data_IF_681208578220
#
_entry.id   IF_681208578220
#
_cell.length_a   1.000
_cell.length_b   1.000
_cell.length_c   1.000
_cell.angle_alpha   90.00
_cell.angle_beta   90.00
_cell.angle_gamma   90.00
#
_symmetry.space_group_name_H-M   'P 1'
#
loop_
_entity.id
_entity.type
_entity.pdbx_description
1 polymer ?
#
# COMPACT_ATOMS: atom_id res chain seq x y z
N UNK A 1 -30.20 34.15 44.48
CA UNK A 1 -29.26 33.53 44.79
C UNK A 1 -29.21 32.00 43.74
N UNK A 2 -30.64 31.81 42.96
CA UNK A 2 -30.30 30.89 42.09
C UNK A 2 -30.41 30.85 40.66
N UNK A 3 -30.94 32.34 40.73
CA UNK A 3 -30.43 32.97 39.13
C UNK A 3 -28.89 32.87 38.86
N UNK A 4 -27.97 32.98 39.82
CA UNK A 4 -26.49 33.58 39.66
C UNK A 4 -26.10 32.05 39.52
N UNK A 5 -26.91 30.59 40.15
CA UNK A 5 -26.06 29.50 40.40
C UNK A 5 -26.48 28.94 38.96
N UNK A 6 -27.37 29.19 37.99
CA UNK A 6 -28.04 28.84 36.82
C UNK A 6 -26.98 29.43 35.50
N UNK A 7 -27.01 30.73 35.75
CA UNK A 7 -25.87 31.66 34.88
C UNK A 7 -24.99 30.78 34.95
N UNK A 8 -23.99 30.42 36.24
CA UNK A 8 -22.53 29.94 35.92
C UNK A 8 -22.61 28.46 35.44
N UNK A 9 -23.47 27.28 35.94
CA UNK A 9 -23.69 26.46 35.11
C UNK A 9 -23.88 26.66 34.03
N UNK A 10 -24.48 27.31 33.02
CA UNK A 10 -24.83 27.61 31.69
C UNK A 10 -23.16 27.84 31.15
N UNK A 11 -22.70 29.28 31.58
CA UNK A 11 -21.25 29.49 31.45
C UNK A 11 -20.19 28.17 31.61
N UNK A 12 -20.70 27.45 32.21
CA UNK A 12 -19.02 26.40 32.02
C UNK A 12 -19.90 25.14 31.21
N UNK A 13 -21.03 25.01 31.21
CA UNK A 13 -21.56 24.21 29.86
C UNK A 13 -20.92 25.02 28.63
N UNK A 14 -21.44 26.21 28.52
CA UNK A 14 -20.55 26.72 27.19
C UNK A 14 -19.12 26.50 26.92
N UNK A 15 -18.53 27.07 28.19
CA UNK A 15 -17.32 26.44 27.63
C UNK A 15 -16.38 25.38 27.44
N UNK A 16 -17.50 24.28 28.24
CA UNK A 16 -16.65 23.01 28.08
C UNK A 16 -17.33 22.42 26.62
N UNK A 17 -18.58 22.90 26.15
CA UNK A 17 -18.96 22.51 24.87
C UNK A 17 -17.98 23.41 23.94
N UNK A 18 -17.74 24.76 24.16
CA UNK A 18 -16.39 25.13 22.83
C UNK A 18 -15.25 24.40 22.81
N UNK A 19 -15.08 24.24 24.10
CA UNK A 19 -13.72 23.46 24.53
C UNK A 19 -13.59 21.71 23.83
N UNK A 20 -14.78 21.54 23.78
CA UNK A 20 -15.01 20.36 22.88
C UNK A 20 -15.08 20.23 21.82
N UNK A 21 -15.71 21.48 21.29
CA UNK A 21 -15.67 21.76 19.49
C UNK A 21 -14.48 22.54 19.20
N UNK A 22 -13.15 23.16 20.14
CA UNK A 22 -11.89 23.16 19.30
C UNK A 22 -11.20 22.21 18.72
N UNK A 23 -11.72 22.14 17.86
CA UNK A 23 -10.74 21.09 16.83
C UNK A 23 -9.28 21.48 16.92
N UNK A 24 -8.48 20.33 17.45
CA UNK A 24 -7.03 20.74 17.48
C UNK A 24 -6.67 21.37 15.94
N UNK A 25 -6.57 22.42 15.75
CA UNK A 25 -6.14 22.23 14.21
C UNK A 25 -4.83 21.91 14.18
N UNK A 26 -3.96 22.01 15.26
CA UNK A 26 -2.58 21.14 14.91
C UNK A 26 -2.47 19.82 14.83
N UNK A 27 -3.76 18.74 15.78
CA UNK A 27 -3.38 17.45 15.04
C UNK A 27 -3.75 17.01 13.83
N UNK A 28 -5.11 18.15 13.33
CA UNK A 28 -5.41 17.39 11.78
C UNK A 28 -4.07 18.08 10.82
N UNK A 29 -3.34 19.08 11.17
CA UNK A 29 -2.15 19.43 10.03
C UNK A 29 -1.62 18.39 10.27
N UNK A 30 -0.78 17.68 11.40
CA UNK A 30 -0.04 16.65 11.58
C UNK A 30 -0.53 15.49 11.06
N UNK A 31 -1.79 15.35 11.06
CA UNK A 31 -2.20 13.75 10.20
C UNK A 31 -2.12 14.04 8.90
N UNK A 32 -2.65 15.13 8.46
CA UNK A 32 -2.50 15.38 6.85
C UNK A 32 -0.94 15.40 6.78
N UNK A 33 -0.01 16.31 7.41
CA UNK A 33 1.61 15.57 6.87
C UNK A 33 2.04 14.42 7.03
N UNK A 34 1.45 13.60 8.15
CA UNK A 34 1.79 12.03 8.36
C UNK A 34 1.26 11.23 6.95
N UNK A 35 0.36 11.75 6.60
CA UNK A 35 -0.31 10.53 5.66
C UNK A 35 0.06 11.32 4.20
N UNK A 36 0.63 12.21 3.78
CA UNK A 36 0.70 12.87 2.54
C UNK A 36 2.55 12.57 2.62
N UNK A 37 3.15 12.41 3.56
CA UNK A 37 4.86 11.86 3.79
C UNK A 37 4.37 10.36 3.62
N UNK A 38 3.98 9.79 4.15
CA UNK A 38 3.51 8.45 3.36
C UNK A 38 3.44 8.00 2.23
N UNK A 39 2.60 8.78 2.07
CA UNK A 39 1.92 8.84 0.23
C UNK A 39 2.50 9.08 -0.32
N UNK A 40 3.55 9.75 -0.44
CA UNK A 40 4.60 10.28 -0.83
C UNK A 40 5.47 9.38 -0.99
N UNK A 41 6.18 8.96 -0.12
CA UNK A 41 7.15 8.16 0.26
C UNK A 41 6.68 6.35 -0.51
N UNK A 42 5.62 5.94 -0.42
CA UNK A 42 4.80 4.70 -0.67
C UNK A 42 4.92 4.70 -2.65
N UNK A 43 4.29 5.95 -2.91
CA UNK A 43 4.58 6.22 -4.75
C UNK A 43 5.81 6.11 -5.53
N UNK A 44 7.11 6.18 -4.76
CA UNK A 44 8.42 5.96 -5.26
C UNK A 44 8.39 4.38 -5.34
N UNK A 45 8.02 3.71 -4.74
CA UNK A 45 7.93 2.61 -4.45
C UNK A 45 7.10 1.50 -5.69
N UNK A 46 5.85 1.99 -5.62
CA UNK A 46 5.15 1.38 -6.74
C UNK A 46 5.56 1.39 -8.49
N UNK A 47 5.81 2.44 -8.89
CA UNK A 47 6.50 2.47 -10.13
C UNK A 47 7.53 1.91 -10.56
N UNK A 48 8.38 2.37 -9.44
CA UNK A 48 9.48 1.07 -9.01
C UNK A 48 9.25 -0.48 -9.34
N UNK A 49 8.45 -0.52 -8.23
CA UNK A 49 8.19 -2.17 -8.71
C UNK A 49 7.59 -2.82 -9.86
N UNK A 50 7.22 -2.00 -10.76
CA UNK A 50 6.29 -2.40 -11.62
C UNK A 50 7.59 -2.64 -13.03
N UNK A 51 8.25 -1.24 -13.04
CA UNK A 51 9.35 -1.41 -13.92
C UNK A 51 10.56 -2.73 -13.63
N UNK A 52 10.57 -2.97 -12.39
CA UNK A 52 11.48 -3.71 -12.13
C UNK A 52 11.00 -5.10 -12.45
N UNK A 53 9.81 -5.63 -11.97
CA UNK A 53 9.27 -6.76 -12.69
C UNK A 53 9.54 -7.07 -13.82
N UNK A 54 8.86 -6.23 -14.34
CA UNK A 54 9.04 -6.07 -15.98
C UNK A 54 10.39 -6.71 -16.89
N UNK A 55 11.59 -5.58 -16.24
CA UNK A 55 12.94 -6.34 -16.56
C UNK A 55 13.72 -7.33 -16.08
N UNK A 56 12.89 -8.07 -14.87
CA UNK A 56 13.02 -9.24 -14.49
C UNK A 56 12.48 -10.21 -15.52
N UNK A 57 11.52 -9.90 -15.73
CA UNK A 57 10.65 -10.87 -16.42
C UNK A 57 11.02 -10.93 -17.71
N UNK A 58 11.20 -10.09 -18.56
CA UNK A 58 12.50 -9.95 -19.73
C UNK A 58 13.46 -10.59 -19.67
N UNK A 59 14.25 -10.40 -18.67
CA UNK A 59 15.76 -10.91 -18.20
C UNK A 59 15.56 -12.32 -18.04
N UNK A 60 14.66 -13.25 -17.25
CA UNK A 60 14.70 -13.75 -17.17
C UNK A 60 13.77 -14.54 -18.10
N UNK A 61 13.71 -14.43 -19.21
CA UNK A 61 12.67 -14.86 -20.33
C UNK A 61 13.58 -15.36 -21.20
N UNK A 62 15.03 -14.31 -21.39
CA UNK A 62 16.22 -14.85 -22.45
C UNK A 62 17.14 -15.59 -21.47
N UNK A 63 17.13 -15.39 -19.97
CA UNK A 63 18.16 -16.57 -19.29
C UNK A 63 17.66 -18.10 -19.68
N UNK A 64 16.14 -18.34 -19.67
CA UNK A 64 15.20 -19.57 -19.79
C UNK A 64 15.88 -19.80 -21.78
N UNK A 65 15.84 -19.09 -22.69
CA UNK A 65 15.69 -19.65 -23.65
C UNK A 65 17.20 -19.82 -24.11
N UNK A 66 18.27 -19.25 -23.52
CA UNK A 66 19.53 -18.79 -23.61
C UNK A 66 20.53 -20.11 -22.94
N UNK A 67 20.38 -19.70 -21.55
CA UNK A 67 21.03 -20.49 -20.61
C UNK A 67 22.43 -20.29 -20.38
N UNK A 68 22.61 -19.20 -20.59
CA UNK A 68 23.68 -18.30 -20.18
C UNK A 68 23.68 -17.74 -19.13
N UNK A 69 25.18 -17.72 -18.15
CA UNK A 69 25.15 -17.76 -17.11
C UNK A 69 24.72 -15.82 -16.46
N UNK A 70 25.45 -15.24 -17.44
CA UNK A 70 25.33 -13.69 -17.20
C UNK A 70 23.87 -13.70 -17.64
N UNK A 71 22.81 -13.93 -17.70
CA UNK A 71 21.83 -13.46 -17.60
C UNK A 71 21.27 -14.23 -16.67
N UNK A 72 21.34 -15.44 -15.95
CA UNK A 72 20.91 -15.96 -14.77
C UNK A 72 21.32 -14.97 -13.35
N UNK A 73 22.77 -14.69 -13.48
CA UNK A 73 23.66 -13.63 -12.79
C UNK A 73 22.60 -12.38 -12.65
N UNK A 74 22.72 -11.54 -13.87
CA UNK A 74 21.10 -10.51 -14.36
C UNK A 74 20.22 -10.64 -13.57
N UNK A 75 19.40 -11.54 -13.86
CA UNK A 75 18.08 -11.67 -13.02
C UNK A 75 18.37 -12.03 -12.17
N UNK A 76 19.60 -12.65 -11.01
CA UNK A 76 19.48 -12.21 -9.30
C UNK A 76 19.91 -11.14 -8.69
N UNK A 77 20.52 -10.39 -9.48
CA UNK A 77 21.07 -8.98 -9.25
C UNK A 77 19.54 -8.65 -9.52
N UNK A 78 18.97 -7.60 -10.42
CA UNK A 78 17.72 -7.24 -10.24
C UNK A 78 16.98 -7.71 -9.58
N UNK A 79 16.78 -9.20 -8.78
CA UNK A 79 15.79 -9.88 -8.08
C UNK A 79 15.83 -9.28 -6.88
N UNK A 80 17.42 -8.87 -6.25
CA UNK A 80 17.66 -8.47 -4.96
C UNK A 80 17.13 -6.75 -5.23
N UNK A 81 17.44 -6.17 -5.75
CA UNK A 81 17.03 -4.75 -5.81
C UNK A 81 15.21 -4.57 -5.92
N UNK A 82 14.70 -5.34 -6.66
CA UNK A 82 13.27 -5.89 -6.69
C UNK A 82 13.16 -6.07 -5.05
N UNK A 83 13.40 -7.17 -4.53
CA UNK A 83 12.77 -7.97 -3.12
C UNK A 83 13.01 -6.25 -2.22
N UNK A 84 14.23 -5.54 -1.82
CA UNK A 84 14.21 -4.81 -1.73
C UNK A 84 12.65 -3.75 -1.12
N UNK A 85 13.05 -3.01 -2.90
CA UNK A 85 12.02 -2.28 -3.24
C UNK A 85 10.41 -3.16 -2.71
N UNK A 86 10.42 -3.86 -2.97
CA UNK A 86 9.17 -4.59 -2.25
C UNK A 86 8.28 -4.75 -1.39
N UNK A 87 10.06 -4.79 -0.54
CA UNK A 87 9.65 -4.83 1.04
C UNK A 87 9.34 -3.40 2.08
N UNK A 88 10.04 -2.56 1.00
CA UNK A 88 9.11 -1.11 1.29
C UNK A 88 8.09 -1.13 1.23
N UNK A 89 7.76 -1.21 -0.54
CA UNK A 89 6.73 -0.72 -1.04
C UNK A 89 5.34 -1.24 0.27
N UNK A 90 4.95 -3.10 0.49
CA UNK A 90 4.48 -3.51 1.40
C UNK A 90 4.67 -2.70 2.74
N UNK A 91 5.58 -2.71 3.38
CA UNK A 91 5.48 -2.10 4.55
C UNK A 91 4.42 -0.42 4.86
N UNK A 92 5.12 0.19 3.49
CA UNK A 92 4.49 1.51 3.54
C UNK A 92 3.10 1.45 3.01
N UNK A 93 2.55 0.86 2.53
CA UNK A 93 1.29 0.38 2.43
C UNK A 93 0.42 -0.03 3.48
N UNK A 94 0.76 -1.03 4.11
CA UNK A 94 0.07 -1.40 5.16
C UNK A 94 -0.14 -0.04 6.05
N UNK A 95 0.89 1.02 6.49
CA UNK A 95 1.32 1.89 7.13
C UNK A 95 -0.11 3.35 6.19
N UNK A 96 -0.27 3.18 5.35
CA UNK A 96 -1.61 4.06 4.56
C UNK A 96 -2.41 3.00 4.86
N UNK A 97 -3.19 1.57 4.70
CA UNK A 97 -4.12 1.24 4.98
C UNK A 97 -4.95 1.65 6.95
N UNK A 98 -4.08 1.39 7.53
CA UNK A 98 -3.69 1.85 9.09
C UNK A 98 -4.37 3.41 8.77
N UNK A 99 -3.44 4.59 8.33
CA UNK A 99 -3.70 5.83 8.16
C UNK A 99 -5.30 6.00 7.83
N UNK A 100 -6.02 5.14 6.84
CA UNK A 100 -7.11 5.67 6.45
C UNK A 100 -8.51 4.97 7.79
N UNK A 101 -8.02 4.10 8.55
CA UNK A 101 -8.62 3.85 9.98
C UNK A 101 -8.24 4.77 10.88
N UNK A 102 -7.54 5.62 11.17
CA UNK A 102 -7.34 6.62 11.96
C UNK A 102 -6.76 7.92 11.68
N UNK A 103 -6.07 8.19 10.75
CA UNK A 103 -6.59 9.59 10.32
C UNK A 103 -7.33 10.01 9.53
N UNK A 104 -8.00 9.42 9.02
CA UNK A 104 -9.47 10.02 8.00
C UNK A 104 -10.45 8.65 8.34
N UNK A 105 -10.92 8.72 9.39
CA UNK A 105 -12.08 7.38 10.35
C UNK A 105 -13.06 8.07 9.52
N UNK A 106 -13.19 8.95 9.87
CA UNK A 106 -14.79 9.86 9.17
C UNK A 106 -14.87 9.51 7.90
N UNK A 107 -14.25 9.70 6.99
CA UNK A 107 -14.01 9.77 5.56
C UNK A 107 -14.15 8.12 5.06
N UNK A 108 -13.33 6.71 5.76
CA UNK A 108 -13.62 6.09 5.98
C UNK A 108 -14.66 5.39 6.22
N UNK A 109 -15.62 6.08 6.81
CA UNK A 109 -16.80 5.42 7.04
C UNK A 109 -17.68 5.58 6.26
N UNK A 110 -18.35 7.04 5.68
CA UNK A 110 -18.36 7.49 4.32
C UNK A 110 -18.68 6.59 3.65
N UNK A 111 -17.24 6.06 2.89
CA UNK A 111 -16.77 5.41 1.62
C UNK A 111 -17.06 3.89 1.79
N UNK A 112 -16.68 3.93 3.39
CA UNK A 112 -16.51 2.23 3.80
C UNK A 112 -17.72 0.98 2.92
N UNK A 113 -18.72 1.35 2.57
CA UNK A 113 -19.80 0.53 2.30
C UNK A 113 -19.26 0.06 0.56
N UNK A 114 -18.52 0.97 -0.28
CA UNK A 114 -18.30 1.23 -1.35
C UNK A 114 -17.14 0.67 -1.32
N UNK A 115 -15.89 1.42 -1.29
CA UNK A 115 -14.73 1.18 -0.94
C UNK A 115 -13.96 0.12 -0.61
N UNK A 116 -14.63 -0.28 0.90
CA UNK A 116 -14.12 -0.78 1.85
C UNK A 116 -13.96 -2.52 0.82
N UNK A 117 -15.08 -3.24 0.20
CA UNK A 117 -15.18 -4.24 -0.53
C UNK A 117 -13.65 -4.35 -1.63
N UNK A 118 -13.46 -3.53 -2.49
CA UNK A 118 -12.39 -3.20 -3.30
C UNK A 118 -11.15 -3.30 -2.83
N UNK A 119 -10.93 -3.02 -1.25
CA UNK A 119 -9.40 -3.12 -0.60
C UNK A 119 -9.46 -4.04 -0.53
N UNK A 120 -10.58 -4.80 0.22
CA UNK A 120 -10.18 -6.08 1.00
C UNK A 120 -9.82 -7.20 0.28
N UNK A 121 -10.40 -7.18 -1.57
CA UNK A 121 -10.26 -8.34 -2.45
C UNK A 121 -8.65 -7.47 -2.79
N UNK A 122 -8.23 -6.53 -2.92
CA UNK A 122 -7.33 -6.45 -3.00
C UNK A 122 -6.13 -7.22 -2.27
N UNK A 123 -6.36 -6.67 -0.57
CA UNK A 123 -5.48 -7.07 0.49
C UNK A 123 -5.31 -8.86 0.52
N UNK A 124 -6.74 -9.36 0.07
CA UNK A 124 -6.73 -10.60 0.16
C UNK A 124 -6.02 -11.56 -1.14
N UNK A 125 -6.31 -10.81 -2.35
CA UNK A 125 -5.91 -11.80 -3.93
C UNK A 125 -4.83 -11.08 -4.18
N UNK A 126 -4.57 -9.67 -4.50
CA UNK A 126 -3.47 -9.32 -4.89
C UNK A 126 -1.86 -9.53 -4.04
N UNK A 127 -2.31 -9.33 -3.00
CA UNK A 127 -1.17 -9.48 -1.86
C UNK A 127 -0.51 -10.85 -1.85
N UNK A 128 -1.76 -11.85 -1.24
CA UNK A 128 -1.44 -13.05 -1.13
C UNK A 128 -0.98 -13.80 -2.50
N UNK A 129 -0.94 -13.31 -3.38
CA UNK A 129 -0.41 -13.70 -4.43
C UNK A 129 0.25 -13.71 -4.88
N UNK A 130 0.65 -12.24 -4.79
CA UNK A 130 2.37 -11.40 -5.14
C UNK A 130 3.01 -12.59 -3.93
N UNK A 131 2.57 -12.62 -3.00
CA UNK A 131 3.69 -12.49 -1.42
C UNK A 131 3.78 -14.08 -1.80
N UNK A 132 3.32 -15.27 -2.22
CA UNK A 132 3.03 -16.68 -2.96
C UNK A 132 4.81 -16.60 -4.16
N UNK A 133 4.21 -16.04 -5.25
CA UNK A 133 5.09 -15.94 -6.26
C UNK A 133 5.99 -15.18 -6.24
N UNK A 134 6.29 -14.02 -5.05
CA UNK A 134 7.70 -13.73 -5.08
C UNK A 134 8.30 -14.45 -3.76
N UNK A 135 7.27 -15.60 -2.77
CA UNK A 135 8.48 -16.70 -2.23
C UNK A 135 8.94 -17.13 -2.98
N UNK A 136 7.94 -18.31 -4.25
CA UNK A 136 8.78 -18.85 -5.15
C UNK A 136 9.76 -18.00 -5.83
N UNK A 137 9.52 -16.99 -6.45
CA UNK A 137 10.51 -16.21 -7.71
C UNK A 137 12.32 -15.86 -6.42
N UNK A 138 12.38 -15.96 -4.89
CA UNK A 138 13.61 -15.83 -4.30
C UNK A 138 13.91 -17.38 -4.07
N UNK A 139 13.23 -17.96 -3.66
CA UNK A 139 13.50 -19.50 -2.60
C UNK A 139 13.63 -20.65 -4.03
N UNK A 140 12.58 -20.73 -4.92
CA UNK A 140 12.32 -21.60 -5.90
C UNK A 140 13.41 -22.53 -6.92
N UNK A 141 14.54 -21.16 -6.81
CA UNK A 141 15.58 -21.25 -8.33
C UNK A 141 15.97 -23.25 -7.84
N UNK A 142 15.97 -23.82 -7.18
CA UNK A 142 16.54 -24.95 -6.76
C UNK A 142 15.53 -26.02 -6.75
N UNK A 143 14.30 -25.37 -6.49
CA UNK A 143 13.20 -26.23 -5.90
C UNK A 143 12.03 -26.95 -6.98
N UNK A 144 11.37 -25.63 -8.06
CA UNK A 144 10.70 -25.79 -9.29
C UNK A 144 11.38 -25.66 -10.72
N UNK A 145 10.81 -26.17 -11.56
CA UNK A 145 11.30 -25.71 -13.09
C UNK A 145 11.56 -24.51 -13.28
N UNK A 146 12.53 -24.16 -13.66
CA UNK A 146 12.63 -23.17 -14.55
C UNK A 146 11.62 -22.54 -15.17
N UNK A 147 10.70 -23.41 -15.94
CA UNK A 147 9.54 -22.84 -16.68
C UNK A 147 8.64 -22.04 -15.71
N UNK A 148 8.24 -23.28 -14.25
CA UNK A 148 7.11 -22.51 -13.22
C UNK A 148 7.98 -21.21 -12.63
N UNK A 149 9.33 -21.16 -12.69
CA UNK A 149 10.07 -20.04 -11.82
C UNK A 149 9.83 -18.90 -12.61
N UNK A 150 10.32 -18.81 -14.06
CA UNK A 150 9.94 -17.64 -14.96
C UNK A 150 8.44 -17.31 -15.01
N UNK A 151 7.21 -18.23 -14.80
CA UNK A 151 6.24 -17.84 -15.10
C UNK A 151 5.71 -17.41 -13.40
N UNK A 152 6.04 -17.30 -12.00
CA UNK A 152 6.41 -17.08 -11.02
C UNK A 152 6.69 -15.55 -10.98
N UNK A 153 7.49 -15.44 -11.86
CA UNK A 153 7.81 -13.73 -11.97
C UNK A 153 7.46 -12.73 -12.56
N UNK A 154 6.75 -13.52 -13.76
CA UNK A 154 5.45 -12.49 -14.50
C UNK A 154 4.45 -12.77 -13.88
N UNK A 155 4.00 -13.97 -13.28
CA UNK A 155 2.78 -13.40 -12.47
C UNK A 155 2.62 -12.30 -10.90
N UNK A 156 3.82 -12.65 -10.90
CA UNK A 156 4.28 -11.38 -9.18
C UNK A 156 4.18 -9.46 -10.62
N UNK A 157 4.76 -9.83 -11.42
CA UNK A 157 4.48 -8.21 -11.75
C UNK A 157 3.05 -7.93 -12.74
N UNK A 158 2.56 -9.13 -13.39
CA UNK A 158 1.04 -9.17 -13.53
C UNK A 158 0.28 -8.87 -12.12
N UNK A 159 0.80 -9.41 -11.14
CA UNK A 159 -0.08 -8.81 -10.19
C UNK A 159 0.32 -7.84 -9.51
N UNK A 160 1.00 -7.54 -9.26
CA UNK A 160 1.70 -5.69 -8.92
C UNK A 160 1.23 -4.90 -10.02
N UNK A 161 0.80 -4.95 -11.46
CA UNK A 161 0.20 -4.46 -12.10
C UNK A 161 -1.41 -4.51 -11.89
N UNK A 162 -1.73 -5.56 -12.31
CA UNK A 162 -3.48 -5.67 -11.62
C UNK A 162 -3.56 -4.73 -10.04
N UNK A 163 -3.14 -4.73 -9.39
CA UNK A 163 -3.35 -4.13 -8.21
C UNK A 163 -2.97 -2.34 -8.14
N UNK A 164 -2.24 -2.05 -8.81
CA UNK A 164 -1.62 -0.60 -9.06
C UNK A 164 -2.84 -0.12 -9.86
N UNK A 165 -3.33 -0.52 -10.58
CA UNK A 165 -4.71 -0.33 -11.81
C UNK A 165 -5.98 -0.71 -10.95
N UNK A 166 -6.39 -1.25 -9.99
CA UNK A 166 -7.30 -1.39 -9.00
C UNK A 166 -7.34 0.16 -8.11
N UNK A 167 -6.55 0.08 -7.33
CA UNK A 167 -6.34 1.67 -6.75
C UNK A 167 -6.27 3.21 -7.53
N UNK A 168 -6.24 2.75 -8.87
CA UNK A 168 -6.38 3.76 -9.69
C UNK A 168 -7.59 3.71 -9.64
N UNK A 169 -8.29 2.56 -10.75
CA UNK A 169 -9.89 3.44 -10.43
C UNK A 169 -10.99 3.44 -9.11
N UNK A 170 -10.40 3.02 -8.61
CA UNK A 170 -10.89 2.88 -6.96
C UNK A 170 -10.94 4.42 -6.45
N UNK A 171 -9.30 5.36 -6.90
CA UNK A 171 -9.37 6.46 -6.65
C UNK A 171 -9.79 7.34 -7.60
N UNK A 172 -10.37 7.04 -9.00
CA UNK A 172 -11.05 8.06 -9.79
C UNK A 172 -12.19 7.89 -9.45
N UNK A 173 -12.55 6.66 -8.89
CA UNK A 173 -14.19 6.65 -8.36
C UNK A 173 -14.50 8.01 -7.53
N UNK A 174 -13.46 7.83 -6.09
CA UNK A 174 -13.38 9.07 -5.34
C UNK A 174 -13.15 10.26 -5.75
N UNK A 175 -12.92 10.37 -6.64
CA UNK A 175 -13.27 12.13 -6.95
C UNK A 175 -14.28 12.60 -8.16
#
# INVERSE_FOLDING_TARGET
>A
KENNKQITKNDKKQKTMSNLLTIDTGAIDWARAQFALTAIYHWLFVPLTLGLALIMGIIETIYYRKRDEFWLEATKFWQRLFGVNFAMGVATGIILEFEFGTNWSNYSWFVGDIFGAPLAVEGIVAFFMESTFVAVMFFGWKKVSAGFHLASTWLTGLGATISAWWILVANAWMQ
#
